data_IF_695398344374
#
_entry.id   IF_695398344374
#
_cell.length_a   1.000
_cell.length_b   1.000
_cell.length_c   1.000
_cell.angle_alpha   90.00
_cell.angle_beta   90.00
_cell.angle_gamma   90.00
#
_symmetry.space_group_name_H-M   'P 1'
#
loop_
_entity.id
_entity.type
_entity.pdbx_description
1 polymer ?
#
# COMPACT_ATOMS: atom_id res chain seq x y z
N UNK A 1 -4.94 -15.92 3.32
CA UNK A 1 -4.33 -15.79 1.55
C UNK A 1 -5.23 -16.26 0.78
N UNK A 2 -5.30 -15.99 -0.19
CA UNK A 2 -6.33 -16.22 -1.14
C UNK A 2 -5.53 -17.44 -2.28
N UNK A 3 -4.56 -16.93 -2.40
CA UNK A 3 -3.37 -16.73 -3.55
C UNK A 3 -2.24 -16.66 -3.34
N UNK A 4 -1.23 -17.67 -3.93
CA UNK A 4 0.44 -17.18 -3.81
C UNK A 4 0.60 -17.86 -5.03
N UNK A 5 1.54 -16.68 -5.52
CA UNK A 5 2.21 -15.95 -7.52
C UNK A 5 3.54 -16.81 -7.40
N UNK A 6 4.16 -17.05 -5.97
CA UNK A 6 6.33 -17.27 -5.90
C UNK A 6 5.93 -18.71 -5.61
N UNK A 7 6.96 -19.09 -5.51
CA UNK A 7 7.78 -20.36 -4.88
C UNK A 7 9.40 -19.52 -4.19
N UNK A 8 9.44 -20.40 -3.15
CA UNK A 8 10.98 -20.30 -3.01
C UNK A 8 11.56 -21.06 -3.91
N UNK A 9 12.87 -19.84 -4.27
CA UNK A 9 14.13 -19.71 -5.49
C UNK A 9 13.77 -18.83 -6.84
N UNK A 10 12.27 -18.14 -6.30
CA UNK A 10 11.95 -17.46 -7.51
C UNK A 10 12.50 -16.07 -7.34
N UNK A 11 13.17 -15.34 -8.04
CA UNK A 11 13.25 -14.30 -8.62
C UNK A 11 12.29 -13.24 -8.67
N UNK A 12 12.34 -11.97 -8.13
CA UNK A 12 11.11 -11.23 -8.13
C UNK A 12 11.38 -9.63 -8.45
N UNK A 13 10.85 -8.88 -8.94
CA UNK A 13 11.15 -7.46 -8.97
C UNK A 13 10.45 -6.91 -8.17
N UNK A 14 11.05 -5.28 -7.36
CA UNK A 14 9.78 -5.23 -6.53
C UNK A 14 8.36 -4.35 -7.69
N UNK A 15 7.92 -3.82 -6.84
CA UNK A 15 6.36 -4.38 -6.17
C UNK A 15 5.34 -5.52 -7.72
N UNK A 16 6.32 -6.31 -7.98
CA UNK A 16 5.49 -7.59 -8.54
C UNK A 16 4.65 -8.26 -6.75
N UNK A 17 3.57 -8.59 -7.80
CA UNK A 17 2.63 -8.96 -6.51
C UNK A 17 3.21 -10.55 -6.09
N UNK A 18 3.23 -11.06 -5.03
CA UNK A 18 3.83 -12.32 -4.69
C UNK A 18 2.68 -13.01 -4.19
N UNK A 19 1.49 -12.60 -3.49
CA UNK A 19 0.04 -13.29 -2.87
C UNK A 19 -1.27 -12.36 -3.16
N UNK A 20 -2.17 -12.63 -2.77
CA UNK A 20 -3.40 -11.64 -2.49
C UNK A 20 -4.09 -12.46 -1.34
N UNK A 21 -4.61 -11.54 -0.37
CA UNK A 21 -5.29 -12.17 0.74
C UNK A 21 -6.62 -11.66 -0.03
N UNK A 22 -8.03 -12.51 0.72
CA UNK A 22 -9.22 -12.38 0.54
C UNK A 22 -9.34 -11.05 0.60
N UNK A 23 -10.01 -10.64 -0.76
CA UNK A 23 -10.76 -9.29 -0.51
C UNK A 23 -11.84 -8.59 -0.71
N UNK A 24 -13.31 -9.78 -0.58
CA UNK A 24 -14.60 -10.01 -0.56
C UNK A 24 -14.90 -8.78 -0.10
N UNK A 25 -14.68 -8.69 1.24
CA UNK A 25 -15.16 -8.08 2.75
C UNK A 25 -14.93 -6.52 2.51
N UNK A 26 -13.81 -6.16 2.27
CA UNK A 26 -12.86 -5.04 1.76
C UNK A 26 -13.07 -4.16 0.34
N UNK A 27 -13.69 -4.82 -0.52
CA UNK A 27 -13.61 -4.39 -1.45
C UNK A 27 -15.08 -4.07 -1.42
N UNK A 28 -15.91 -4.96 -0.88
CA UNK A 28 -17.60 -4.30 -0.26
C UNK A 28 -17.78 -3.38 0.59
N UNK A 29 -16.97 -3.14 1.25
CA UNK A 29 -16.39 -1.45 2.43
C UNK A 29 -15.80 -0.57 1.97
N UNK A 30 -15.22 -0.98 0.56
CA UNK A 30 -14.70 0.21 -0.20
C UNK A 30 -15.35 0.74 -1.40
N UNK A 31 -16.26 -0.01 -1.62
CA UNK A 31 -17.48 0.34 -2.09
C UNK A 31 -18.80 1.48 -1.78
N UNK A 32 -19.20 0.64 -0.64
CA UNK A 32 -19.72 1.69 0.32
C UNK A 32 -19.60 2.62 1.09
N UNK A 33 -18.07 3.00 0.72
CA UNK A 33 -17.36 4.20 1.75
C UNK A 33 -17.55 5.49 0.32
N UNK A 34 -17.24 4.50 -0.92
CA UNK A 34 -17.31 5.12 -2.57
C UNK A 34 -18.99 5.77 -2.91
N UNK A 35 -19.96 4.98 -2.13
CA UNK A 35 -21.37 5.50 -2.61
C UNK A 35 -21.36 6.68 -1.82
N UNK A 36 -21.37 6.56 0.20
CA UNK A 36 -20.92 7.55 0.89
C UNK A 36 -20.69 8.95 0.78
N UNK A 37 -19.22 8.92 0.15
CA UNK A 37 -18.46 9.87 -0.55
C UNK A 37 -19.42 10.81 -1.86
N UNK A 38 -19.52 10.04 -2.95
CA UNK A 38 -20.85 10.52 -4.05
C UNK A 38 -22.08 10.91 -3.45
N UNK A 39 -22.84 10.14 -2.23
CA UNK A 39 -23.97 11.23 -1.50
C UNK A 39 -23.31 12.48 -1.14
N UNK A 40 -22.76 12.47 -0.51
CA UNK A 40 -21.96 13.97 0.47
C UNK A 40 -21.64 15.03 -0.52
N UNK A 41 -20.93 14.47 -2.06
CA UNK A 41 -20.39 15.55 -2.74
C UNK A 41 -21.55 15.78 -3.56
N UNK A 42 -23.27 15.15 -3.83
CA UNK A 42 -24.40 15.76 -3.94
C UNK A 42 -25.20 16.56 -3.42
N UNK A 43 -24.98 16.29 -2.15
CA UNK A 43 -25.34 17.05 -1.01
C UNK A 43 -24.48 18.45 -1.14
N UNK A 44 -23.47 19.15 -1.13
CA UNK A 44 -22.10 19.74 -1.39
C UNK A 44 -22.98 20.18 -2.20
N UNK A 45 -23.49 19.70 -3.39
CA UNK A 45 -23.61 20.73 -5.09
C UNK A 45 -24.96 21.16 -4.76
N UNK A 46 -25.89 20.65 -3.98
CA UNK A 46 -27.34 21.14 -3.72
C UNK A 46 -26.75 22.05 -2.68
N UNK A 47 -26.02 22.08 -1.30
CA UNK A 47 -26.23 23.52 -0.43
C UNK A 47 -25.59 24.47 -1.21
N UNK A 48 -24.23 24.20 -2.10
CA UNK A 48 -24.16 25.22 -2.50
C UNK A 48 -24.56 26.05 -4.02
N UNK A 49 -25.32 25.15 -4.36
CA UNK A 49 -26.76 25.78 -5.58
C UNK A 49 -27.97 26.92 -4.37
N UNK A 50 -28.00 26.18 -3.57
CA UNK A 50 -28.86 26.67 -2.39
C UNK A 50 -28.68 28.52 -1.99
N UNK A 51 -27.10 27.95 -1.70
CA UNK A 51 -26.47 29.25 -0.93
C UNK A 51 -26.42 30.48 -1.71
N UNK A 52 -25.73 29.83 -3.15
CA UNK A 52 -26.03 30.99 -4.59
C UNK A 52 -27.64 31.40 -4.62
N UNK A 53 -28.22 30.76 -4.44
CA UNK A 53 -29.76 31.73 -4.51
C UNK A 53 -30.46 32.42 -3.57
N UNK A 54 -30.01 31.91 -2.54
CA UNK A 54 -30.36 32.58 -1.41
C UNK A 54 -29.28 34.22 -1.00
N UNK A 55 -28.33 34.02 -1.18
CA UNK A 55 -27.75 35.18 -0.92
C UNK A 55 -27.73 36.34 -2.77
N UNK A 56 -28.55 35.64 -3.45
CA UNK A 56 -28.84 36.24 -4.24
C UNK A 56 -30.32 37.39 -3.70
N UNK A 57 -30.81 36.29 -3.24
CA UNK A 57 -32.44 37.11 -3.02
C UNK A 57 -32.18 37.44 -1.62
N UNK A 58 -31.22 37.16 -0.73
CA UNK A 58 -30.91 38.51 0.37
C UNK A 58 -30.32 39.81 0.31
N UNK A 59 -29.38 39.90 -1.20
CA UNK A 59 -29.06 41.36 -2.02
C UNK A 59 -29.95 42.14 -2.56
N UNK A 60 -30.90 41.69 -2.78
CA UNK A 60 -32.37 41.97 -3.27
C UNK A 60 -33.59 42.70 -2.38
N UNK A 61 -32.98 42.37 -1.02
CA UNK A 61 -33.85 42.19 0.07
C UNK A 61 -34.82 41.39 0.24
N UNK A 62 -35.33 40.54 -0.33
CA UNK A 62 -36.36 39.23 -0.43
C UNK A 62 -36.02 38.32 0.99
N UNK A 63 -34.96 37.73 1.23
CA UNK A 63 -34.98 37.41 2.79
C UNK A 63 -33.92 38.15 3.61
N UNK A 64 -34.15 37.88 4.67
CA UNK A 64 -33.55 38.21 5.65
C UNK A 64 -31.62 37.68 6.06
N UNK A 65 -30.85 38.65 6.64
CA UNK A 65 -29.56 37.72 6.52
C UNK A 65 -29.25 36.70 7.72
N UNK A 66 -30.37 36.33 7.97
CA UNK A 66 -30.23 34.86 9.17
C UNK A 66 -30.17 33.88 8.24
N UNK A 67 -31.41 34.02 7.11
CA UNK A 67 -31.88 33.04 5.80
C UNK A 67 -30.42 32.68 5.65
N UNK A 68 -29.88 34.25 5.02
CA UNK A 68 -28.22 33.75 3.98
C UNK A 68 -27.38 32.80 4.45
N UNK A 69 -27.06 32.99 6.14
CA UNK A 69 -26.53 32.71 6.76
C UNK A 69 -26.60 31.35 6.86
N UNK A 70 -27.50 30.68 7.38
CA UNK A 70 -28.04 29.48 7.28
C UNK A 70 -27.78 28.58 6.29
N UNK A 71 -28.00 29.09 5.13
CA UNK A 71 -27.66 28.13 3.89
C UNK A 71 -25.86 28.36 3.80
N UNK A 72 -25.29 29.37 4.16
CA UNK A 72 -23.69 29.35 4.57
C UNK A 72 -22.98 28.29 5.08
N UNK A 73 -23.76 28.26 6.27
CA UNK A 73 -23.84 26.74 7.61
C UNK A 73 -24.18 25.59 7.41
N UNK A 74 -25.10 25.86 6.33
CA UNK A 74 -25.16 24.41 5.20
C UNK A 74 -24.62 23.96 4.70
N UNK A 75 -24.07 25.00 3.78
CA UNK A 75 -22.92 24.38 2.65
C UNK A 75 -21.56 24.39 3.40
N UNK A 76 -21.02 24.64 4.56
CA UNK A 76 -20.22 24.51 5.14
C UNK A 76 -20.11 23.00 5.95
N UNK A 77 -21.77 22.83 6.43
CA UNK A 77 -21.43 21.46 6.98
C UNK A 77 -21.80 20.11 5.69
N UNK A 78 -22.03 20.52 4.74
CA UNK A 78 -22.08 19.81 3.92
C UNK A 78 -20.95 19.54 2.75
N UNK A 79 -19.48 20.44 2.88
CA UNK A 79 -18.32 20.20 2.87
C UNK A 79 -17.59 19.63 3.86
N UNK A 80 -17.93 19.36 4.95
CA UNK A 80 -17.09 18.87 6.07
C UNK A 80 -17.64 17.50 6.11
N UNK A 81 -18.57 17.17 5.81
CA UNK A 81 -19.37 16.03 5.34
C UNK A 81 -18.86 15.42 4.53
N UNK A 82 -18.11 15.98 3.16
CA UNK A 82 -17.26 15.35 1.73
C UNK A 82 -16.16 15.08 2.10
N UNK A 83 -15.66 16.02 2.82
CA UNK A 83 -13.71 15.62 3.66
C UNK A 83 -14.00 14.65 4.34
N UNK A 84 -15.00 14.38 5.34
CA UNK A 84 -14.69 13.37 6.33
C UNK A 84 -14.71 11.95 5.01
N UNK A 85 -16.35 11.65 4.64
CA UNK A 85 -16.31 10.75 3.44
C UNK A 85 -14.98 10.76 2.56
N UNK A 86 -14.63 11.18 2.13
CA UNK A 86 -13.02 11.52 1.47
C UNK A 86 -12.05 10.50 2.48
N UNK A 87 -11.96 11.46 3.35
CA UNK A 87 -10.77 10.46 4.51
C UNK A 87 -11.44 8.85 4.80
N UNK A 88 -12.55 8.43 4.59
CA UNK A 88 -13.05 7.09 5.07
C UNK A 88 -13.18 6.25 3.77
N UNK A 89 -12.67 6.72 2.35
CA UNK A 89 -12.97 6.25 1.25
C UNK A 89 -10.89 6.02 1.18
N UNK A 90 -10.01 7.08 1.41
CA UNK A 90 -8.82 6.91 1.34
C UNK A 90 -8.58 5.94 2.57
N UNK A 91 -9.25 5.19 3.58
CA UNK A 91 -8.48 4.86 4.35
C UNK A 91 -9.15 3.19 3.85
N UNK A 92 -10.08 2.90 3.22
CA UNK A 92 -10.54 2.19 2.79
C UNK A 92 -10.11 1.41 1.28
N UNK A 93 -9.42 2.14 0.68
CA UNK A 93 -8.41 2.33 -0.46
C UNK A 93 -7.05 1.11 0.03
N UNK A 94 -6.49 2.17 1.38
CA UNK A 94 -5.16 1.06 1.67
C UNK A 94 -5.53 0.52 2.48
N UNK A 95 -6.76 0.30 2.82
CA UNK A 95 -7.05 -1.40 3.45
C UNK A 95 -6.97 -2.27 2.28
N UNK A 96 -7.27 -2.14 1.12
CA UNK A 96 -7.86 -2.68 -0.18
C UNK A 96 -6.27 -2.64 -0.63
N UNK A 97 -5.77 -2.05 -0.87
CA UNK A 97 -4.33 -2.23 -1.03
C UNK A 97 -3.50 -2.90 -0.19
N UNK A 98 -3.52 -3.14 1.03
CA UNK A 98 -2.63 -3.77 2.11
C UNK A 98 -3.48 -5.20 1.57
N UNK A 99 -4.22 -5.87 0.52
CA UNK A 99 -5.06 -7.40 0.81
C UNK A 99 -3.62 -7.73 -0.68
N UNK A 100 -3.25 -6.93 -1.44
CA UNK A 100 -2.43 -7.23 -2.64
C UNK A 100 -0.84 -7.35 -1.91
N UNK A 101 0.33 -8.39 -1.75
CA UNK A 101 0.98 -8.49 -1.12
C UNK A 101 2.40 -8.24 -2.32
N UNK A 102 3.36 -7.55 -2.44
CA UNK A 102 3.87 -6.99 -3.03
C UNK A 102 5.43 -7.10 -2.61
N UNK A 103 6.53 -7.47 -3.76
CA UNK A 103 8.15 -7.87 -3.28
C UNK A 103 8.32 -5.90 -2.98
N UNK A 104 9.04 -5.39 -2.08
CA UNK A 104 9.43 -4.19 -1.96
C UNK A 104 10.36 -3.94 -2.56
N UNK A 105 11.38 -4.95 -2.73
CA UNK A 105 12.54 -4.44 -3.26
C UNK A 105 12.90 -5.88 -4.74
N UNK A 106 14.02 -5.55 -5.25
CA UNK A 106 14.18 -6.97 -5.88
C UNK A 106 15.16 -7.67 -5.32
N UNK A 107 15.16 -9.03 -5.83
CA UNK A 107 15.46 -9.84 -5.20
C UNK A 107 15.25 -11.60 -5.25
N UNK A 108 15.51 -12.53 -4.57
CA UNK A 108 14.89 -13.95 -4.71
C UNK A 108 14.32 -14.15 -3.52
N UNK A 109 13.07 -14.97 -3.76
CA UNK A 109 12.62 -15.30 -2.44
C UNK A 109 12.98 -16.68 -1.52
N UNK A 110 13.82 -16.21 -0.67
CA UNK A 110 14.28 -17.34 0.14
C UNK A 110 13.60 -17.99 1.14
N UNK A 111 12.43 -17.64 1.13
CA UNK A 111 11.55 -18.64 1.96
C UNK A 111 10.11 -18.02 1.99
N UNK A 112 9.06 -19.24 2.11
CA UNK A 112 7.67 -18.74 1.52
C UNK A 112 7.26 -19.71 3.49
N UNK A 113 6.75 -18.74 4.28
CA UNK A 113 6.60 -19.11 5.57
C UNK A 113 4.70 -19.94 5.91
N UNK A 114 3.94 -19.56 4.38
CA UNK A 114 2.52 -19.86 4.73
C UNK A 114 1.93 -20.36 3.28
N UNK A 115 1.12 -21.03 3.08
CA UNK A 115 0.32 -21.08 2.12
C UNK A 115 -0.83 -21.34 1.90
N UNK A 116 -1.49 -21.53 0.36
CA UNK A 116 -2.97 -20.87 0.20
C UNK A 116 -3.93 -21.27 1.39
N UNK A 117 -4.77 -20.68 1.62
CA UNK A 117 -5.60 -21.05 2.58
C UNK A 117 -5.18 -20.65 3.77
N UNK A 118 -3.95 -19.97 4.23
CA UNK A 118 -3.41 -19.71 5.76
C UNK A 118 -4.66 -18.52 6.01
N UNK A 119 -5.19 -18.34 7.30
CA UNK A 119 -5.48 -16.88 7.53
C UNK A 119 -4.25 -16.34 8.12
N UNK A 120 -4.13 -15.37 8.07
CA UNK A 120 -2.95 -14.31 8.24
C UNK A 120 -3.44 -13.28 8.65
N UNK A 121 -3.02 -13.01 10.01
CA UNK A 121 -3.27 -11.53 11.22
C UNK A 121 -1.96 -10.32 10.53
N UNK A 122 -2.12 -8.96 11.17
CA UNK A 122 -1.97 -8.01 10.32
C UNK A 122 -0.60 -8.23 11.27
N UNK A 123 0.71 -7.95 10.67
CA UNK A 123 2.26 -8.45 11.24
C UNK A 123 2.89 -9.64 10.55
N UNK A 124 1.80 -10.73 10.83
CA UNK A 124 2.36 -12.33 9.93
C UNK A 124 3.55 -12.24 9.00
N UNK A 125 4.40 -12.67 8.98
CA UNK A 125 5.57 -12.89 7.80
C UNK A 125 5.16 -13.77 6.90
N UNK A 126 5.25 -13.06 5.42
CA UNK A 126 4.21 -14.15 4.65
C UNK A 126 5.25 -14.95 4.02
N UNK A 127 6.26 -13.88 3.27
CA UNK A 127 7.57 -14.25 2.25
C UNK A 127 8.82 -13.37 3.27
N UNK A 128 9.97 -14.18 2.91
CA UNK A 128 11.51 -13.74 3.11
C UNK A 128 11.97 -13.54 1.71
N UNK A 129 12.53 -12.21 1.51
CA UNK A 129 13.42 -11.63 0.28
C UNK A 129 14.46 -11.90 0.38
N UNK A 130 15.74 -12.36 -0.20
CA UNK A 130 17.27 -11.69 -0.13
C UNK A 130 17.24 -11.28 -1.11
N UNK A 131 18.07 -10.26 -1.02
CA UNK A 131 19.09 -9.47 -1.86
C UNK A 131 20.01 -10.10 -1.82
N UNK A 132 20.69 -10.89 -3.48
CA UNK A 132 21.54 -12.22 -3.43
C UNK A 132 23.10 -10.70 -4.81
N UNK A 133 22.39 -9.63 -5.09
CA UNK A 133 23.34 -8.62 -5.80
C UNK A 133 24.65 -8.46 -5.21
N UNK A 134 25.28 -8.31 -3.38
CA UNK A 134 26.51 -8.59 -3.13
C UNK A 134 26.20 -10.19 -2.09
N UNK A 135 27.25 -11.12 -2.59
CA UNK A 135 27.29 -12.08 -1.33
C UNK A 135 28.43 -11.78 -0.91
N UNK A 136 28.64 -12.09 0.32
CA UNK A 136 29.50 -12.49 1.42
C UNK A 136 30.18 -13.45 1.85
N UNK A 137 31.63 -14.12 1.84
CA UNK A 137 31.82 -15.20 2.14
C UNK A 137 32.51 -14.93 3.28
N UNK A 138 32.56 -16.03 4.42
CA UNK A 138 33.60 -15.93 5.37
C UNK A 138 34.64 -17.17 5.12
N UNK A 139 35.50 -16.89 5.19
CA UNK A 139 37.11 -18.27 5.18
C UNK A 139 37.87 -18.37 6.12
N UNK A 140 37.97 -19.52 6.78
CA UNK A 140 39.20 -19.59 7.32
C UNK A 140 40.43 -19.96 7.19
N UNK A 141 41.52 -18.80 7.60
CA UNK A 141 42.67 -18.41 6.81
C UNK A 141 43.76 -19.54 7.89
N UNK A 142 44.29 -20.76 7.83
CA UNK A 142 45.51 -21.16 8.37
C UNK A 142 46.63 -19.89 8.77
N UNK A 143 47.11 -20.17 10.23
CA UNK A 143 47.75 -18.64 10.83
C UNK A 143 49.05 -18.57 10.13
N UNK A 144 49.67 -20.23 9.29
CA UNK A 144 50.76 -19.85 8.63
C UNK A 144 50.66 -19.31 7.22
N UNK A 145 49.53 -18.80 6.55
CA UNK A 145 49.38 -18.31 5.43
C UNK A 145 48.51 -16.63 5.54
N UNK A 146 48.52 -16.58 6.87
CA UNK A 146 48.15 -15.11 7.29
C UNK A 146 48.88 -13.87 6.78
N UNK A 147 50.25 -14.25 6.44
CA UNK A 147 50.93 -13.24 6.00
C UNK A 147 50.95 -12.64 4.59
N UNK A 148 50.05 -13.85 3.43
CA UNK A 148 49.98 -13.16 2.72
C UNK A 148 48.70 -12.76 1.88
N UNK A 149 47.63 -12.49 3.12
CA UNK A 149 46.08 -11.71 2.89
C UNK A 149 46.46 -10.42 3.82
N UNK A 150 45.57 -9.77 2.56
CA UNK A 150 45.41 -7.92 3.05
C UNK A 150 44.32 -7.58 2.46
N UNK A 151 43.48 -6.72 2.64
CA UNK A 151 42.24 -5.91 2.71
C UNK A 151 42.89 -5.66 1.13
N UNK A 152 41.71 -5.83 0.17
CA UNK A 152 41.84 -5.82 -1.05
C UNK A 152 43.19 -6.39 -2.00
N UNK A 153 43.07 -8.13 -1.52
CA UNK A 153 43.20 -8.53 -2.21
C UNK A 153 42.25 -9.74 -2.84
N UNK A 154 42.23 -9.51 -4.56
CA UNK A 154 41.40 -10.54 -5.33
C UNK A 154 41.38 -12.34 -4.65
N UNK A 155 40.21 -12.93 -4.57
CA UNK A 155 39.99 -13.95 -4.01
C UNK A 155 39.13 -14.42 -5.49
N UNK A 156 39.56 -16.23 -5.77
CA UNK A 156 38.46 -16.99 -6.61
C UNK A 156 38.41 -17.93 -5.70
N UNK A 157 36.83 -17.79 -6.04
CA UNK A 157 35.85 -18.78 -5.56
C UNK A 157 35.91 -19.57 -6.23
N UNK A 158 35.77 -21.28 -5.85
CA UNK A 158 35.36 -22.44 -7.12
C UNK A 158 34.39 -22.80 -6.19
N UNK A 159 32.78 -22.80 -6.77
CA UNK A 159 31.98 -23.63 -6.39
C UNK A 159 31.86 -24.88 -7.54
N UNK A 160 31.92 -26.16 -6.74
CA UNK A 160 31.72 -27.99 -7.09
C UNK A 160 30.55 -28.01 -7.56
N UNK A 161 28.78 -27.33 -7.32
CA UNK A 161 28.01 -27.16 -7.64
C UNK A 161 27.62 -26.53 -9.36
N UNK A 162 29.05 -25.57 -9.66
CA UNK A 162 28.88 -24.56 -10.75
C UNK A 162 30.14 -24.56 -11.21
N UNK A 163 30.99 -25.74 -11.75
CA UNK A 163 31.71 -26.27 -12.43
C UNK A 163 31.58 -25.76 -13.78
N UNK A 164 32.58 -24.84 -14.21
CA UNK A 164 32.04 -23.82 -15.71
C UNK A 164 32.01 -22.57 -15.70
N UNK A 165 31.37 -22.16 -14.53
CA UNK A 165 31.16 -20.74 -14.14
C UNK A 165 32.08 -20.00 -13.74
N UNK A 166 32.64 -19.24 -14.23
CA UNK A 166 33.88 -18.56 -13.24
C UNK A 166 33.26 -16.83 -13.23
#
# INVERSE_FOLDING_TARGET
VERVYVNEGDRVTKGQVLAELEQRDTDAALREARGNYMDAQTNLRKAERDLERYSALYKQGAVSEQVADDYAFARDNAAAKLDAARGTVQAMESQFEGTVITAPADGIISKRYHQEGYYATAGTPLFAIADISVLKTVINIPEGNISGVSVGNEAEIELPAFAGHK
#
